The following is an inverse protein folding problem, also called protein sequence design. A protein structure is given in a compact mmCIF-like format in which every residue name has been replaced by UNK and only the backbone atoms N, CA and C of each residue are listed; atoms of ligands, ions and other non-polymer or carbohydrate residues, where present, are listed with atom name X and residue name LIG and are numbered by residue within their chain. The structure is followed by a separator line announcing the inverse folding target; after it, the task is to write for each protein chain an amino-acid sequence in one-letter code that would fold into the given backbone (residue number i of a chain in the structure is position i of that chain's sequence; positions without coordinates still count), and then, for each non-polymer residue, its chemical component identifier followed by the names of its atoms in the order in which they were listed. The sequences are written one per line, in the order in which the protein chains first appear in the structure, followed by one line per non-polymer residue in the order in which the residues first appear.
data_IF_148118383220
#
_entry.id   IF_148118383220
#
_cell.length_a   1.000
_cell.length_b   1.000
_cell.length_c   1.000
_cell.angle_alpha   90.00
_cell.angle_beta   90.00
_cell.angle_gamma   90.00
#
_symmetry.space_group_name_H-M   'P 1'
#
loop_
_entity.id
_entity.type
_entity.pdbx_description
1 polymer ?
#
# COMPACT_ATOMS: atom_id res chain seq x y z
N UNK A 1 11.31 6.30 13.70
CA UNK A 1 10.06 6.35 12.61
C UNK A 1 10.51 6.13 10.83
N UNK A 2 9.41 5.89 10.51
CA UNK A 2 10.22 5.16 9.10
C UNK A 2 8.84 5.64 7.83
N UNK A 3 9.52 6.59 7.15
CA UNK A 3 8.67 6.89 6.31
C UNK A 3 8.81 5.98 4.93
N UNK A 4 7.92 5.22 4.23
CA UNK A 4 7.48 4.72 3.30
C UNK A 4 7.29 5.05 2.02
N UNK A 5 8.05 5.27 1.11
CA UNK A 5 8.00 5.73 -0.20
C UNK A 5 6.84 5.21 -0.85
N UNK A 6 5.84 5.30 -1.92
CA UNK A 6 5.16 4.12 -2.38
C UNK A 6 5.64 3.70 -3.36
N UNK A 7 4.82 2.31 -2.86
CA UNK A 7 4.84 0.56 -3.44
C UNK A 7 3.95 0.77 -4.53
N UNK A 8 4.55 -0.09 -5.36
CA UNK A 8 3.45 -0.63 -6.64
C UNK A 8 3.79 -2.16 -6.55
N UNK A 9 3.20 -2.59 -7.66
CA UNK A 9 2.55 -3.83 -8.12
C UNK A 9 3.93 -4.60 -8.55
N UNK A 10 5.22 -4.40 -8.53
CA UNK A 10 5.68 -4.92 -9.08
C UNK A 10 6.72 -6.43 -8.29
N UNK A 11 6.98 -7.15 -8.83
CA UNK A 11 8.05 -8.72 -7.98
C UNK A 11 9.39 -8.13 -7.92
N UNK A 12 9.94 -9.34 -7.60
CA UNK A 12 11.04 -8.81 -7.40
C UNK A 12 12.37 -8.86 -9.15
N UNK A 13 11.86 -9.13 -10.05
CA UNK A 13 11.99 -8.53 -11.21
C UNK A 13 11.41 -7.50 -12.01
N UNK A 14 10.93 -6.66 -11.71
CA UNK A 14 9.83 -5.59 -11.78
C UNK A 14 8.97 -5.66 -12.57
N UNK A 15 8.46 -6.83 -12.66
CA UNK A 15 7.11 -7.02 -13.80
C UNK A 15 5.62 -6.70 -12.92
N UNK A 16 5.10 -6.07 -13.80
CA UNK A 16 3.91 -5.93 -12.89
C UNK A 16 3.05 -7.15 -12.54
N UNK A 17 2.42 -7.25 -11.79
CA UNK A 17 1.54 -8.54 -11.04
C UNK A 17 0.29 -7.67 -11.08
N UNK A 18 -0.82 -8.04 -11.71
CA UNK A 18 -2.40 -8.29 -11.57
C UNK A 18 -2.36 -7.52 -12.55
N UNK A 19 -2.07 -7.41 -14.12
CA UNK A 19 -1.92 -6.73 -14.99
C UNK A 19 -4.00 -6.73 -15.58
N UNK A 20 -4.40 -4.81 -15.76
CA UNK A 20 -5.34 -4.73 -15.44
C UNK A 20 -6.09 -5.21 -14.18
N UNK A 21 -5.48 -5.66 -12.91
CA UNK A 21 -6.45 -6.51 -11.72
C UNK A 21 -6.23 -5.70 -10.77
N UNK A 22 -6.87 -4.39 -10.60
CA UNK A 22 -6.63 -3.32 -8.98
C UNK A 22 -6.73 -4.04 -7.84
N UNK A 23 -7.45 -5.36 -7.53
CA UNK A 23 -7.34 -6.18 -6.24
C UNK A 23 -5.81 -7.03 -6.41
N UNK A 24 -5.55 -7.58 -7.60
CA UNK A 24 -4.01 -8.11 -7.42
C UNK A 24 -3.17 -6.81 -7.38
N UNK A 25 -3.09 -5.99 -7.99
CA UNK A 25 -2.06 -5.05 -7.72
C UNK A 25 -2.23 -4.35 -5.98
N UNK A 26 -3.23 -4.01 -5.51
CA UNK A 26 -3.53 -3.75 -4.47
C UNK A 26 -2.31 -5.11 -3.09
N UNK A 27 -2.62 -5.80 -3.51
CA UNK A 27 -2.13 -7.22 -2.83
C UNK A 27 -1.06 -6.71 -2.57
N UNK A 28 -0.18 -6.62 -4.09
CA UNK A 28 0.96 -7.13 -4.61
C UNK A 28 1.40 -6.01 -3.43
N UNK A 29 0.76 -4.95 -4.49
CA UNK A 29 1.43 -3.41 -3.32
C UNK A 29 1.44 -3.45 -1.92
N UNK A 30 0.78 -4.23 -1.10
CA UNK A 30 0.93 -4.26 0.25
C UNK A 30 1.72 -5.49 0.84
N UNK A 31 2.04 -6.50 0.05
CA UNK A 31 3.27 -7.19 0.48
C UNK A 31 4.23 -6.33 0.17
N UNK A 32 5.04 -5.34 -0.76
CA UNK A 32 5.63 -4.28 -0.84
C UNK A 32 6.59 -3.70 0.08
N UNK A 33 5.09 -3.23 0.73
CA UNK A 33 5.08 -2.19 1.43
C UNK A 33 5.27 -2.89 2.75
N UNK A 34 4.42 -4.07 3.14
CA UNK A 34 5.55 -4.89 4.60
C UNK A 34 6.74 -5.21 4.24
N UNK A 35 7.34 -5.88 3.43
CA UNK A 35 8.46 -6.06 2.92
C UNK A 35 9.25 -4.79 3.30
N UNK A 36 8.70 -3.69 2.70
CA UNK A 36 9.54 -2.04 2.64
C UNK A 36 9.43 -1.61 4.45
N UNK A 37 8.41 -1.94 5.07
CA UNK A 37 8.81 -1.54 7.05
C UNK A 37 9.27 -2.39 7.24
N UNK A 38 9.13 -4.08 7.06
CA UNK A 38 10.36 -4.89 7.80
C UNK A 38 12.03 -4.46 7.21
N UNK A 39 11.87 -4.34 5.95
CA UNK A 39 13.60 -3.73 5.91
C UNK A 39 14.02 -2.68 7.00
N UNK A 40 12.79 -1.51 7.24
CA UNK A 40 13.31 -0.56 7.74
C UNK A 40 13.11 -0.39 9.62
N UNK A 41 13.00 -1.97 9.73
CA UNK A 41 13.03 -2.14 11.10
C UNK A 41 11.40 -2.34 11.98
N UNK A 42 10.80 -2.02 11.11
CA UNK A 42 9.20 -2.08 11.64
C UNK A 42 8.33 -3.69 11.43
N UNK A 43 7.51 -3.51 11.28
CA UNK A 43 6.22 -4.27 11.44
C UNK A 43 5.14 -3.59 10.65
N UNK A 44 4.37 -4.39 10.02
CA UNK A 44 3.10 -4.20 9.46
C UNK A 44 2.13 -3.18 10.09
N UNK A 45 2.09 -3.86 11.57
CA UNK A 45 1.13 -3.20 12.76
C UNK A 45 1.78 -2.24 13.26
N UNK A 46 3.07 -1.56 13.02
CA UNK A 46 3.47 0.00 13.24
C UNK A 46 3.16 1.16 11.92
N UNK A 47 2.53 0.61 10.96
CA UNK A 47 2.26 1.59 10.03
C UNK A 47 0.75 2.22 10.67
N UNK A 48 1.26 3.85 11.18
CA UNK A 48 0.02 4.31 11.05
C UNK A 48 -0.62 5.24 10.18
N UNK A 49 0.03 5.27 9.03
CA UNK A 49 -0.57 6.15 8.06
C UNK A 49 -0.69 5.98 6.55
N UNK A 50 -1.47 5.59 5.81
CA UNK A 50 -0.92 5.48 4.20
C UNK A 50 -1.93 6.76 3.68
N UNK A 51 -1.37 6.71 2.66
CA UNK A 51 -1.98 7.27 1.47
C UNK A 51 -1.83 5.93 -0.27
N UNK A 52 -3.20 6.12 -0.42
CA UNK A 52 -3.35 5.25 -1.63
C UNK A 52 -4.04 6.00 -3.19
N UNK A 53 -3.09 5.75 -4.07
CA UNK A 53 -3.24 6.89 -4.98
C UNK A 53 -3.83 5.41 -6.47
N UNK A 54 -4.67 5.64 -6.63
CA UNK A 54 -5.69 4.95 -7.64
C UNK A 54 -5.40 5.35 -9.09
N UNK A 55 -5.08 4.90 -10.04
CA UNK A 55 -5.29 5.26 -11.36
C UNK A 55 -6.59 5.06 -12.10
N UNK A 56 -7.37 6.83 -12.38
CA UNK A 56 -8.52 6.14 -13.12
C UNK A 56 -9.71 5.64 -11.52
N UNK A 57 -9.87 6.41 -10.52
CA UNK A 57 -10.35 5.50 -9.82
C UNK A 57 -11.75 5.78 -9.97
N UNK A 58 -12.49 4.77 -9.24
CA UNK A 58 -14.40 4.91 -9.73
C UNK A 58 -14.51 4.20 -8.11
N UNK A 59 -15.20 5.11 -7.40
CA UNK A 59 -16.20 4.71 -5.98
C UNK A 59 -16.30 3.24 -6.09
N UNK A 60 -17.16 2.52 -7.27
CA UNK A 60 -16.91 1.27 -7.11
C UNK A 60 -16.28 0.04 -6.80
N UNK A 61 -14.64 1.08 -6.59
CA UNK A 61 -13.78 0.23 -6.27
C UNK A 61 -13.18 0.06 -5.06
N UNK A 62 -14.14 0.78 -4.16
CA UNK A 62 -13.19 1.40 -3.00
C UNK A 62 -13.44 -0.22 -2.11
N UNK A 63 -14.93 -1.31 -2.14
CA UNK A 63 -14.62 -1.75 -0.98
C UNK A 63 -13.79 -2.96 -1.26
N UNK A 64 -13.76 -3.13 -2.69
CA UNK A 64 -12.33 -4.50 -3.06
C UNK A 64 -11.07 -3.53 -2.64
N UNK A 65 -10.70 -2.05 -2.94
CA UNK A 65 -9.14 -2.26 -2.86
C UNK A 65 -9.08 -1.95 -0.84
N UNK A 66 -10.15 -1.24 -0.21
CA UNK A 66 -9.61 -1.48 1.21
C UNK A 66 -9.89 -2.66 1.71
N UNK A 67 -11.07 -3.04 1.43
CA UNK A 67 -10.65 -4.56 1.72
C UNK A 67 -9.83 -5.84 2.01
N UNK A 68 -8.79 -5.21 0.49
CA UNK A 68 -7.74 -5.91 0.12
C UNK A 68 -6.58 -5.36 1.12
N UNK A 69 -6.67 -3.91 1.29
CA UNK A 69 -5.98 -3.54 2.69
C UNK A 69 -5.87 -3.96 4.00
N UNK A 70 -7.14 -4.02 3.78
CA UNK A 70 -7.36 -4.60 5.29
C UNK A 70 -7.00 -5.93 5.55
N UNK A 71 -6.78 -7.00 4.55
CA UNK A 71 -6.52 -8.24 5.11
C UNK A 71 -5.01 -8.75 5.46
N UNK A 72 -4.25 -7.37 5.45
CA UNK A 72 -2.50 -7.14 6.52
C UNK A 72 -2.85 -6.69 7.72
N UNK A 73 -3.84 -6.12 7.97
CA UNK A 73 -3.65 -5.33 9.40
C UNK A 73 -4.80 -6.26 10.44
N UNK A 74 -4.94 -6.23 11.58
CA UNK A 74 -5.27 -6.64 12.25
C UNK A 74 -6.63 -5.30 12.67
N UNK A 75 -7.51 -5.60 13.34
CA UNK A 75 -8.77 -4.79 13.42
C UNK A 75 -8.13 -3.89 14.29
N UNK A 76 -7.50 -4.29 15.60
CA UNK A 76 -6.85 -3.10 16.69
C UNK A 76 -5.88 -2.29 15.94
N UNK A 77 -5.32 -2.63 14.69
CA UNK A 77 -4.07 -1.67 14.30
C UNK A 77 -4.16 -1.53 13.12
N UNK A 78 -5.55 -1.08 12.66
CA UNK A 78 -5.56 -0.44 11.25
C UNK A 78 -5.01 0.84 11.23
N UNK A 79 -4.53 0.66 9.97
CA UNK A 79 -3.51 2.67 9.83
C UNK A 79 -4.83 3.43 9.66
N UNK A 80 -4.60 5.04 9.31
CA UNK A 80 -5.53 5.68 8.33
C UNK A 80 -4.92 5.54 7.38
N UNK A 81 -5.85 5.72 6.35
CA UNK A 81 -5.66 5.75 5.37
C UNK A 81 -6.16 7.05 4.07
N UNK A 82 -5.74 7.45 3.36
CA UNK A 82 -5.96 8.59 2.57
C UNK A 82 -6.27 7.90 1.00
N UNK A 83 -7.32 8.08 0.64
CA UNK A 83 -7.40 7.21 -1.20
C UNK A 83 -7.74 8.58 -2.18
N UNK A 84 -6.72 8.48 -3.05
CA UNK A 84 -6.59 9.42 -3.97
C UNK A 84 -6.78 9.43 -5.06
N UNK A 85 -7.98 9.52 -6.15
CA UNK A 85 -7.76 9.22 -7.63
C UNK A 85 -6.60 10.19 -8.50
N UNK A 86 -5.76 9.26 -9.67
CA UNK A 86 -4.77 9.52 -10.11
C UNK A 86 -4.87 9.76 -11.41
N UNK A 87 -4.71 10.52 -12.43
CA UNK A 87 -5.15 9.88 -13.85
C UNK A 87 -3.49 8.86 -14.50
N UNK A 88 -2.50 9.37 -13.80
CA UNK A 88 -1.30 8.14 -14.45
C UNK A 88 -0.57 8.03 -13.17
N UNK A 89 0.30 6.93 -13.00
CA UNK A 89 1.49 6.22 -12.36
C UNK A 89 3.12 6.57 -12.75
N UNK A 90 4.30 5.78 -12.23
CA UNK A 90 5.03 6.47 -13.03
C UNK A 90 5.38 5.38 -14.11
N UNK A 91 4.77 4.25 -14.02
CA UNK A 91 5.02 3.51 -15.41
C UNK A 91 3.64 2.92 -15.24
N UNK A 92 3.56 3.25 -17.06
CA UNK A 92 1.96 2.32 -17.81
C UNK A 92 1.41 1.03 -17.12
N UNK A 93 0.86 0.86 -17.05
CA UNK A 93 -0.29 -0.87 -15.94
C UNK A 93 -0.21 -0.39 -14.98
N UNK A 94 0.60 0.65 -14.22
CA UNK A 94 0.57 0.85 -12.73
C UNK A 94 -0.74 0.91 -12.21
N UNK A 95 -1.66 0.54 -11.17
CA UNK A 95 -3.70 1.20 -11.08
C UNK A 95 -3.17 1.98 -10.02
N UNK A 96 -2.30 1.09 -9.22
CA UNK A 96 -2.11 1.61 -7.91
C UNK A 96 -0.87 1.77 -6.80
N UNK A 97 -0.58 3.00 -5.81
CA UNK A 97 0.71 3.35 -5.55
C UNK A 97 0.09 2.90 -3.84
N UNK A 98 0.97 2.90 -3.17
CA UNK A 98 0.64 2.86 -1.68
C UNK A 98 2.16 3.23 -0.49
N UNK A 99 2.58 4.80 -0.14
CA UNK A 99 2.88 5.06 0.56
C UNK A 99 2.73 5.21 1.99
N UNK A 100 3.77 5.22 2.87
CA UNK A 100 3.21 6.11 4.08
C UNK A 100 4.13 5.80 5.42
N UNK A 101 3.43 5.97 6.37
CA UNK A 101 4.69 6.16 7.65
C UNK A 101 4.27 5.32 9.00
N UNK A 102 5.43 4.55 9.57
CA UNK A 102 5.25 3.67 10.68
C UNK A 102 5.77 3.95 11.86
N UNK A 103 5.56 3.77 12.57
CA UNK A 103 6.44 4.16 14.41
C UNK A 103 6.28 2.81 15.17
N UNK A 104 7.56 2.69 15.16
CA UNK A 104 7.95 1.68 16.20
C UNK A 104 8.20 1.61 17.04
N UNK A 105 8.72 0.79 18.37
CA UNK A 105 8.62 0.95 19.50
C UNK A 105 9.62 1.50 19.89
N UNK A 106 10.76 1.65 19.13
CA UNK A 106 12.33 2.64 18.90
C UNK A 106 11.31 4.14 19.25
N UNK A 107 10.49 4.29 18.93
CA UNK A 107 10.01 5.93 18.97
C UNK A 107 9.28 6.32 20.14
N UNK A 108 8.96 5.60 20.42
CA UNK A 108 7.90 5.69 22.03
C UNK A 108 8.51 5.67 23.02
N UNK A 109 8.39 6.43 24.09
CA UNK A 109 9.21 7.00 25.58
C UNK A 109 9.10 5.79 26.31
#
# INVERSE_FOLDING_TARGET
MIFLSGQVAFDSDRKIVGENDVVAQTRQTMRNLKAAVETGGGEISDIVQITTHVVNYDPSQLNDITGTIAEFFELECLSTNTLVGVTSLSTDGLLIEIGGMAITEADQP
#
